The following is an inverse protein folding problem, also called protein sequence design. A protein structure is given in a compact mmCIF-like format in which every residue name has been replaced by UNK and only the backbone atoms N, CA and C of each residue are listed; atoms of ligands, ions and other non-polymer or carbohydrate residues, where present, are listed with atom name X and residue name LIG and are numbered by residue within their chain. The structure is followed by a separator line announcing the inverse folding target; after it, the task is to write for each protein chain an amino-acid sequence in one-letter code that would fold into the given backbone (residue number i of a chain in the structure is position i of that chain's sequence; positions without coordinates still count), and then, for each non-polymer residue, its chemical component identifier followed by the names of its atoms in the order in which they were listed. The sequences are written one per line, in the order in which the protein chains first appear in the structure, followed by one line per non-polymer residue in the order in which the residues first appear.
data_IF_202887671878
#
_entry.id   IF_202887671878
#
_cell.length_a   1.000
_cell.length_b   1.000
_cell.length_c   1.000
_cell.angle_alpha   90.00
_cell.angle_beta   90.00
_cell.angle_gamma   90.00
#
_symmetry.space_group_name_H-M   'P 1'
#
loop_
_entity.id
_entity.type
_entity.pdbx_description
1 polymer ?
#
# COMPACT_ATOMS: atom_id res chain seq x y z
N UNK A 1 -14.56 -9.43 -5.25
CA UNK A 1 -14.75 -8.53 -6.87
C UNK A 1 -15.98 -7.59 -6.51
N UNK A 2 -15.13 -6.42 -6.83
CA UNK A 2 -15.73 -5.33 -7.19
C UNK A 2 -16.29 -5.01 -8.88
N UNK A 3 -17.55 -5.42 -8.85
CA UNK A 3 -18.29 -5.62 -10.06
C UNK A 3 -19.34 -3.75 -10.49
N UNK A 4 -18.87 -3.51 -11.81
CA UNK A 4 -19.06 -2.66 -12.49
C UNK A 4 -20.67 -2.96 -13.72
N UNK A 5 -21.36 -2.25 -13.63
CA UNK A 5 -21.78 -1.84 -15.53
C UNK A 5 -22.10 -0.91 -15.96
N UNK A 6 -21.52 -0.91 -17.19
CA UNK A 6 -20.97 0.66 -17.29
C UNK A 6 -20.48 1.06 -16.80
N UNK A 7 -19.75 1.16 -16.12
CA UNK A 7 -18.75 1.98 -15.34
C UNK A 7 -19.30 2.16 -13.86
N UNK A 8 -20.62 1.74 -13.40
CA UNK A 8 -21.10 2.04 -12.19
C UNK A 8 -21.61 1.02 -11.29
N UNK A 9 -20.71 1.67 -10.14
CA UNK A 9 -21.07 0.31 -9.23
C UNK A 9 -22.14 -0.39 -9.04
N UNK A 10 -22.46 -1.69 -8.90
CA UNK A 10 -23.25 -2.42 -8.52
C UNK A 10 -22.89 -2.90 -6.88
N UNK A 11 -22.25 -3.24 -6.37
CA UNK A 11 -21.75 -4.19 -5.56
C UNK A 11 -20.46 -5.22 -5.14
N UNK A 12 -20.16 -5.53 -4.05
CA UNK A 12 -19.03 -6.09 -4.10
C UNK A 12 -19.05 -7.41 -3.72
N UNK A 13 -18.75 -8.55 -4.44
CA UNK A 13 -18.76 -10.12 -3.88
C UNK A 13 -17.49 -10.45 -3.23
N UNK A 14 -17.82 -10.67 -1.54
CA UNK A 14 -17.00 -10.83 -0.64
C UNK A 14 -16.77 -12.16 -0.15
N UNK A 15 -17.93 -12.89 -0.03
CA UNK A 15 -17.72 -14.39 0.50
C UNK A 15 -17.50 -15.24 -1.07
N UNK A 16 -17.10 -16.82 -0.32
CA UNK A 16 -17.16 -18.00 -1.56
C UNK A 16 -18.97 -18.30 -1.60
N UNK A 17 -18.80 -18.43 -2.93
CA UNK A 17 -20.42 -19.25 -3.21
C UNK A 17 -20.24 -19.12 -4.80
N UNK A 18 -21.56 -19.24 -5.44
CA UNK A 18 -22.12 -19.47 -6.69
C UNK A 18 -22.60 -18.01 -7.05
N UNK A 19 -22.17 -17.15 -8.14
CA UNK A 19 -22.93 -16.21 -8.26
C UNK A 19 -23.76 -15.92 -9.32
N UNK A 20 -25.08 -15.88 -9.78
CA UNK A 20 -25.74 -15.35 -10.99
C UNK A 20 -25.25 -13.56 -11.04
N UNK A 21 -24.62 -13.54 -11.90
CA UNK A 21 -24.34 -12.03 -12.19
C UNK A 21 -25.02 -11.59 -13.85
N UNK A 22 -24.89 -10.67 -13.87
CA UNK A 22 -25.65 -9.82 -15.42
C UNK A 22 -24.91 -10.14 -16.39
N UNK A 23 -24.54 -10.39 -17.28
CA UNK A 23 -23.17 -10.92 -18.42
C UNK A 23 -22.96 -9.51 -18.58
N UNK A 24 -23.12 -8.24 -18.37
CA UNK A 24 -22.77 -7.20 -19.24
C UNK A 24 -22.19 -6.41 -18.20
N UNK A 25 -22.11 -7.01 -16.87
CA UNK A 25 -21.31 -6.59 -15.59
C UNK A 25 -19.30 -6.55 -15.68
N UNK A 26 -18.89 -6.26 -15.61
CA UNK A 26 -17.36 -5.76 -15.70
C UNK A 26 -16.84 -6.51 -13.94
N UNK A 27 -15.64 -6.98 -13.56
CA UNK A 27 -14.99 -6.96 -12.80
C UNK A 27 -13.64 -5.97 -12.64
N UNK A 28 -13.77 -4.60 -11.50
CA UNK A 28 -12.73 -4.18 -11.93
C UNK A 28 -11.51 -4.01 -10.71
N UNK A 29 -10.86 -3.81 -10.76
CA UNK A 29 -9.39 -3.89 -9.81
C UNK A 29 -7.84 -2.64 -10.39
N UNK A 30 -8.23 -1.27 -9.95
CA UNK A 30 -6.69 -0.80 -10.93
C UNK A 30 -5.50 -1.08 -10.30
N UNK A 31 -5.67 -1.45 -9.47
CA UNK A 31 -4.08 -1.88 -8.89
C UNK A 31 -3.95 -3.18 -9.17
N UNK A 32 -4.26 -3.98 -10.10
CA UNK A 32 -4.29 -5.43 -10.75
C UNK A 32 -2.82 -5.64 -11.05
N UNK A 33 -2.29 -4.72 -11.94
CA UNK A 33 -0.31 -4.50 -12.48
C UNK A 33 0.35 -4.18 -11.36
N UNK A 34 0.00 -3.23 -10.29
CA UNK A 34 0.89 -2.71 -9.66
C UNK A 34 1.78 -3.47 -8.51
N UNK A 35 3.03 -3.89 -8.71
CA UNK A 35 3.53 -4.69 -8.08
C UNK A 35 4.23 -3.46 -7.27
N UNK A 36 4.39 -4.17 -5.56
CA UNK A 36 4.99 -2.85 -4.54
C UNK A 36 5.67 -3.79 -3.87
N UNK A 37 6.87 -4.99 -4.51
CA UNK A 37 7.10 -6.10 -3.64
C UNK A 37 6.06 -6.43 -2.23
N UNK A 38 5.04 -6.15 -1.88
CA UNK A 38 4.53 -6.74 -1.15
C UNK A 38 4.32 -7.66 -0.77
N UNK A 39 4.03 -8.20 0.69
CA UNK A 39 3.40 -9.36 0.60
C UNK A 39 2.13 -10.19 -0.03
N UNK A 40 1.11 -9.28 -0.40
CA UNK A 40 0.04 -9.63 -1.43
C UNK A 40 -0.10 -9.16 -2.47
N UNK A 41 1.37 -8.76 -3.56
CA UNK A 41 1.13 -8.79 -4.79
C UNK A 41 1.09 -10.33 -5.15
N UNK A 42 -0.12 -10.63 -5.81
CA UNK A 42 -0.47 -12.23 -6.60
C UNK A 42 0.88 -12.56 -7.60
N UNK A 43 1.72 -12.38 -7.33
CA UNK A 43 2.42 -13.15 -8.73
C UNK A 43 1.22 -14.08 -9.63
N UNK A 44 0.97 -13.30 -10.28
CA UNK A 44 0.24 -14.08 -11.82
C UNK A 44 0.67 -14.98 -11.68
N UNK A 45 0.06 -16.25 -11.42
CA UNK A 45 0.71 -17.48 -11.09
C UNK A 45 1.54 -18.45 -12.54
N UNK A 46 3.23 -18.36 -12.44
CA UNK A 46 3.98 -19.21 -12.73
C UNK A 46 3.16 -20.05 -12.22
N UNK A 47 2.02 -20.96 -12.53
CA UNK A 47 1.47 -21.63 -12.41
C UNK A 47 2.17 -22.80 -13.91
N UNK A 48 3.19 -23.59 -13.80
CA UNK A 48 3.68 -23.92 -14.93
C UNK A 48 2.62 -25.29 -14.46
N UNK A 49 1.62 -25.10 -15.36
CA UNK A 49 0.48 -25.98 -15.65
C UNK A 49 -0.01 -25.87 -16.87
N UNK A 50 0.46 -25.07 -18.01
CA UNK A 50 0.16 -24.80 -19.32
C UNK A 50 0.05 -26.03 -19.89
N UNK A 51 -1.52 -26.63 -20.10
CA UNK A 51 -2.10 -27.73 -20.85
C UNK A 51 -1.73 -27.15 -22.42
N UNK A 52 -1.48 -25.81 -22.52
CA UNK A 52 -0.54 -25.64 -23.65
C UNK A 52 0.82 -26.67 -24.39
N UNK A 53 1.84 -26.49 -23.25
CA UNK A 53 3.02 -27.38 -23.16
C UNK A 53 2.39 -28.76 -23.82
N UNK A 54 1.24 -29.06 -23.72
CA UNK A 54 1.16 -30.22 -23.88
C UNK A 54 0.53 -30.75 -25.61
N UNK A 55 0.43 -29.85 -26.09
CA UNK A 55 0.01 -29.76 -27.90
C UNK A 55 0.87 -29.28 -28.68
N UNK A 56 2.58 -29.49 -28.49
CA UNK A 56 3.39 -29.15 -29.70
C UNK A 56 3.16 -28.29 -30.59
N UNK A 57 2.78 -27.27 -30.29
CA UNK A 57 2.50 -25.99 -31.21
C UNK A 57 3.71 -25.10 -30.89
N UNK A 58 5.05 -25.51 -31.92
CA UNK A 58 5.73 -24.26 -32.09
C UNK A 58 5.34 -22.79 -32.72
N UNK A 59 4.90 -22.05 -31.89
CA UNK A 59 4.75 -20.69 -32.26
C UNK A 59 5.73 -19.25 -31.55
N UNK A 60 6.10 -19.14 -32.54
CA UNK A 60 7.04 -17.98 -32.72
C UNK A 60 6.14 -16.70 -32.10
N UNK A 61 6.51 -15.86 -30.69
CA UNK A 61 5.77 -14.54 -30.27
C UNK A 61 4.80 -14.60 -29.64
N UNK A 62 4.70 -15.32 -28.21
CA UNK A 62 3.98 -15.50 -27.34
C UNK A 62 3.98 -14.31 -26.62
N UNK A 63 2.80 -13.18 -26.37
CA UNK A 63 2.52 -12.08 -25.95
C UNK A 63 1.78 -12.46 -24.54
N UNK A 64 2.73 -12.56 -24.18
CA UNK A 64 2.35 -13.27 -22.18
C UNK A 64 0.85 -12.94 -21.91
N UNK A 65 -0.50 -13.68 -22.57
CA UNK A 65 -1.25 -13.13 -21.82
C UNK A 65 -1.54 -13.07 -20.20
N UNK A 66 -1.07 -11.53 -19.76
CA UNK A 66 -1.04 -11.42 -18.24
C UNK A 66 -2.64 -11.73 -17.89
N UNK A 67 -2.95 -13.14 -17.36
CA UNK A 67 -4.15 -13.20 -16.61
C UNK A 67 -4.15 -12.36 -15.37
N UNK A 68 -4.57 -11.05 -15.60
CA UNK A 68 -4.82 -10.24 -14.42
C UNK A 68 -5.72 -9.87 -13.30
N UNK A 69 -5.76 -10.61 -12.72
CA UNK A 69 -6.70 -11.25 -11.19
C UNK A 69 -7.48 -9.84 -10.51
N UNK A 70 -8.02 -9.80 -11.11
CA UNK A 70 -9.25 -8.46 -10.77
C UNK A 70 -9.98 -8.58 -9.67
N UNK A 71 -9.22 -9.84 -8.26
CA UNK A 71 -9.34 -9.71 -7.47
C UNK A 71 -8.92 -8.67 -5.98
N UNK A 72 -9.41 -8.32 -4.92
CA UNK A 72 -8.67 -7.27 -4.38
C UNK A 72 -9.08 -8.74 -3.08
N UNK A 73 -7.39 -8.40 -2.31
CA UNK A 73 -7.24 -9.36 -1.53
C UNK A 73 -7.52 -8.18 -0.60
N UNK A 74 -8.65 -9.09 0.87
CA UNK A 74 -9.08 -8.28 2.04
C UNK A 74 -7.89 -8.72 3.20
N UNK A 75 -7.23 -10.00 2.85
CA UNK A 75 -5.93 -10.14 4.11
C UNK A 75 -5.38 -8.69 4.20
N UNK A 76 -4.09 -8.69 5.36
CA UNK A 76 -3.30 -8.02 5.46
C UNK A 76 -1.91 -8.23 4.76
N UNK A 77 -1.68 -7.19 4.41
CA UNK A 77 -1.10 -6.89 3.28
C UNK A 77 0.46 -6.44 3.83
N UNK A 78 1.74 -6.66 4.12
CA UNK A 78 3.01 -5.79 4.56
C UNK A 78 3.48 -5.05 3.37
N UNK A 79 3.96 -3.76 3.48
CA UNK A 79 4.16 -2.74 2.37
C UNK A 79 5.84 -3.01 3.19
N UNK A 80 6.64 -2.95 2.45
CA UNK A 80 7.90 -2.32 2.53
C UNK A 80 8.55 -1.79 1.80
N UNK A 81 8.00 -0.54 2.25
CA UNK A 81 9.18 1.43 2.16
C UNK A 81 10.50 1.05 1.77
N UNK A 82 11.04 1.51 0.72
CA UNK A 82 12.15 1.79 0.32
C UNK A 82 12.97 2.43 1.56
N UNK A 83 13.89 2.66 1.76
CA UNK A 83 14.73 3.29 2.49
C UNK A 83 15.10 4.74 2.35
N UNK A 84 14.93 6.09 2.93
CA UNK A 84 14.71 7.22 1.93
C UNK A 84 15.94 8.03 2.70
N UNK A 85 16.39 8.90 2.40
CA UNK A 85 17.38 9.76 2.66
C UNK A 85 16.64 11.20 3.00
N UNK A 86 16.71 11.39 4.44
CA UNK A 86 15.79 12.42 4.78
C UNK A 86 16.78 13.43 6.32
N UNK A 87 16.69 14.39 5.70
CA UNK A 87 17.27 15.68 6.79
C UNK A 87 16.16 15.60 8.17
N UNK A 88 16.81 15.58 9.33
CA UNK A 88 16.27 15.64 10.59
C UNK A 88 15.89 17.00 11.05
N UNK A 89 15.39 17.29 12.12
CA UNK A 89 15.39 19.04 12.25
C UNK A 89 16.44 19.74 12.02
N UNK A 90 17.86 19.28 12.62
CA UNK A 90 18.86 19.71 12.52
C UNK A 90 19.54 19.72 11.54
N UNK A 91 19.01 19.17 10.44
CA UNK A 91 20.21 19.10 9.22
C UNK A 91 21.05 17.62 8.94
N UNK A 92 20.71 17.23 9.65
CA UNK A 92 21.61 15.71 9.62
C UNK A 92 20.43 14.51 8.69
N UNK A 93 21.68 13.88 7.51
CA UNK A 93 21.27 13.20 6.73
C UNK A 93 20.70 11.86 7.37
N UNK A 94 19.43 11.65 7.45
CA UNK A 94 19.60 9.92 7.89
C UNK A 94 18.78 9.28 6.76
N UNK A 95 19.17 7.97 6.99
CA UNK A 95 18.20 6.95 6.38
C UNK A 95 17.48 6.10 6.80
N UNK A 96 16.46 6.45 6.53
CA UNK A 96 15.11 5.51 6.94
C UNK A 96 14.31 4.82 6.32
N UNK A 97 13.93 3.68 6.77
CA UNK A 97 12.69 2.57 6.11
C UNK A 97 11.49 2.53 7.11
N UNK A 98 10.22 2.08 6.44
CA UNK A 98 9.02 1.66 7.01
C UNK A 98 8.24 0.26 6.71
N UNK A 99 8.25 -0.46 7.62
CA UNK A 99 7.08 -1.28 7.14
C UNK A 99 5.54 -1.23 7.79
N UNK A 100 5.03 -1.26 6.44
CA UNK A 100 3.54 -0.87 7.34
C UNK A 100 2.91 -2.23 7.02
N UNK A 101 1.68 -2.54 8.00
CA UNK A 101 0.54 -3.73 7.42
C UNK A 101 -0.26 -2.63 7.61
N UNK A 102 -1.10 -3.31 6.24
CA UNK A 102 -1.92 -2.84 5.99
C UNK A 102 -3.56 -3.79 5.27
N UNK A 103 -4.40 -3.41 5.54
CA UNK A 103 -5.42 -3.58 4.54
C UNK A 103 -6.70 -3.23 3.61
N UNK A 104 -7.60 -3.84 2.98
CA UNK A 104 -8.40 -3.03 2.35
C UNK A 104 -9.98 -3.40 3.18
N UNK A 105 -10.59 -2.37 3.65
CA UNK A 105 -11.73 -2.38 4.29
C UNK A 105 -12.77 -2.38 3.69
N UNK A 106 -12.85 -1.25 2.91
CA UNK A 106 -14.04 -0.48 1.54
C UNK A 106 -13.38 -0.71 0.39
N UNK A 107 -13.46 -1.80 -0.40
CA UNK A 107 -13.38 -1.63 -1.83
C UNK A 107 -14.00 -1.01 -2.41
N UNK A 108 -15.29 -0.41 -2.27
CA UNK A 108 -15.83 0.72 -3.14
C UNK A 108 -14.72 1.70 -3.38
N UNK A 109 -14.65 2.41 -1.86
CA UNK A 109 -13.56 3.54 -1.79
C UNK A 109 -12.36 3.24 -2.61
N UNK A 110 -11.45 2.14 -2.13
CA UNK A 110 -10.59 1.67 -2.70
C UNK A 110 -10.51 1.87 -4.64
N UNK A 111 -11.43 1.37 -4.84
CA UNK A 111 -11.80 1.56 -6.44
C UNK A 111 -12.01 2.75 -7.50
N UNK A 112 -12.70 3.22 -6.36
CA UNK A 112 -13.41 4.28 -7.07
C UNK A 112 -13.39 5.79 -6.79
N UNK A 113 -12.57 6.31 -5.19
CA UNK A 113 -12.22 7.05 -4.87
C UNK A 113 -10.61 7.45 -4.93
N UNK A 114 -9.88 6.32 -5.33
CA UNK A 114 -8.61 6.79 -6.01
C UNK A 114 -8.19 5.70 -7.07
N UNK A 115 -7.32 6.37 -7.80
CA UNK A 115 -6.81 5.35 -9.55
C UNK A 115 -6.57 4.25 -9.05
N UNK A 116 -5.54 4.53 -7.87
CA UNK A 116 -4.29 2.80 -7.43
C UNK A 116 -3.95 3.43 -6.36
N UNK A 117 -5.38 2.37 -5.41
CA UNK A 117 -5.21 1.90 -3.91
C UNK A 117 -3.43 1.70 -3.40
N UNK A 118 -2.83 1.03 -4.22
CA UNK A 118 -1.54 0.61 -3.55
C UNK A 118 -0.35 1.63 -4.02
N UNK A 119 -0.44 1.82 -4.87
CA UNK A 119 0.21 3.40 -5.00
C UNK A 119 0.23 4.65 -4.16
N UNK A 120 -1.33 4.46 -3.93
CA UNK A 120 -1.87 5.86 -2.82
C UNK A 120 -1.12 5.54 -1.82
N UNK A 121 -1.31 4.51 -1.61
CA UNK A 121 -0.89 4.35 0.45
C UNK A 121 0.86 3.94 0.63
N UNK A 122 1.58 4.15 -0.35
CA UNK A 122 3.26 4.11 -0.69
C UNK A 122 3.65 5.34 -0.55
N UNK A 123 2.94 6.20 -1.55
CA UNK A 123 2.91 7.93 -1.49
C UNK A 123 2.65 7.91 -0.40
N UNK A 124 1.60 8.19 -0.30
CA UNK A 124 1.24 8.46 2.02
C UNK A 124 1.96 8.14 2.85
N UNK A 125 3.08 7.19 2.24
CA UNK A 125 3.79 6.63 3.55
C UNK A 125 4.96 7.34 3.72
N UNK A 126 5.50 7.80 2.51
CA UNK A 126 6.80 8.43 1.91
C UNK A 126 6.58 9.45 2.68
N UNK A 127 5.38 9.97 2.09
CA UNK A 127 5.27 11.69 3.04
C UNK A 127 4.80 11.89 4.17
N UNK A 128 4.27 10.63 4.93
CA UNK A 128 4.12 10.94 6.02
C UNK A 128 5.75 10.52 6.83
N UNK A 129 6.58 9.85 6.59
CA UNK A 129 7.40 9.90 6.97
C UNK A 129 8.27 10.86 6.93
N UNK A 130 8.34 11.47 5.66
CA UNK A 130 9.27 12.96 5.38
C UNK A 130 8.49 14.14 6.46
N UNK A 131 7.35 14.22 6.65
CA UNK A 131 6.69 15.07 7.74
C UNK A 131 7.41 15.28 9.16
N UNK A 132 7.02 13.21 9.23
CA UNK A 132 7.32 13.13 11.28
C UNK A 132 8.96 13.32 11.25
N UNK A 133 9.82 12.77 10.31
CA UNK A 133 10.97 12.17 10.44
C UNK A 133 11.77 13.72 10.50
N UNK A 134 11.65 14.91 10.27
CA UNK A 134 11.95 16.59 10.13
C UNK A 134 11.57 17.06 11.20
N UNK A 135 10.22 16.53 12.27
CA UNK A 135 10.10 17.28 13.13
C UNK A 135 10.87 16.75 14.57
N UNK A 136 11.63 15.86 14.19
CA UNK A 136 12.52 15.10 15.15
C UNK A 136 14.24 15.17 15.22
N UNK A 137 14.91 15.16 16.19
CA UNK A 137 16.00 15.16 16.14
C UNK A 137 16.60 13.34 15.77
N UNK A 138 17.61 13.49 15.34
CA UNK A 138 18.24 11.71 15.33
C UNK A 138 18.37 10.96 16.59
N UNK A 139 19.28 11.71 17.17
CA UNK A 139 19.80 11.42 18.89
C UNK A 139 20.19 12.66 19.31
N UNK A 140 19.16 13.10 20.55
CA UNK A 140 19.80 13.76 21.50
C UNK A 140 19.02 13.18 22.59
N UNK A 141 20.05 14.18 23.92
CA UNK A 141 19.86 13.14 25.13
C UNK A 141 18.43 13.69 25.37
N UNK A 142 18.03 12.92 26.76
CA UNK A 142 16.87 12.86 27.23
C UNK A 142 16.46 14.22 27.68
N UNK A 143 15.62 15.66 27.98
CA UNK A 143 15.58 16.69 28.32
C UNK A 143 16.00 17.67 27.89
N UNK A 144 16.50 17.85 26.86
CA UNK A 144 16.99 18.71 25.65
C UNK A 144 16.01 19.68 25.10
N UNK A 145 16.28 20.33 25.34
CA UNK A 145 15.34 21.46 24.11
C UNK A 145 16.34 21.67 22.99
N UNK A 146 15.84 21.36 21.92
CA UNK A 146 16.46 22.14 20.62
C UNK A 146 16.05 22.40 19.56
N UNK A 147 14.75 22.90 20.08
CA UNK A 147 14.01 23.98 19.03
C UNK A 147 13.94 25.62 19.96
N UNK A 148 14.39 25.27 21.53
CA UNK A 148 14.07 26.59 21.82
C UNK A 148 13.15 27.11 21.99
N UNK A 149 11.99 26.33 22.33
CA UNK A 149 10.65 26.96 22.63
C UNK A 149 10.67 26.96 24.45
N UNK A 150 11.41 26.58 24.74
CA UNK A 150 11.39 25.74 26.55
C UNK A 150 10.81 25.32 26.99
N UNK A 151 10.35 23.92 26.19
CA UNK A 151 9.68 22.66 26.64
C UNK A 151 10.84 21.82 26.47
N UNK A 152 10.96 20.77 27.00
CA UNK A 152 12.04 19.54 26.64
C UNK A 152 11.73 19.03 25.25
N UNK A 153 11.96 18.72 24.60
CA UNK A 153 11.75 17.76 23.40
C UNK A 153 10.93 16.01 23.50
N UNK A 154 10.11 15.81 22.58
CA UNK A 154 9.22 14.93 23.07
C UNK A 154 10.49 12.96 22.80
N UNK A 155 11.81 13.42 22.65
CA UNK A 155 12.46 12.51 22.31
C UNK A 155 13.28 12.86 20.67
N UNK A 156 13.82 11.99 20.84
CA UNK A 156 14.74 11.48 19.61
C UNK A 156 14.20 10.70 18.83
N UNK A 157 14.42 10.56 17.40
CA UNK A 157 14.05 9.37 16.60
C UNK A 157 14.44 7.78 16.66
N UNK A 158 16.00 7.96 17.50
CA UNK A 158 16.80 6.90 18.00
C UNK A 158 15.80 6.38 19.74
N UNK A 159 15.82 7.34 20.44
CA UNK A 159 15.33 7.00 22.07
C UNK A 159 13.85 6.87 22.12
N UNK A 160 13.16 7.89 21.00
CA UNK A 160 11.35 7.31 20.75
C UNK A 160 10.95 6.79 19.82
N UNK A 161 11.68 5.39 19.57
CA UNK A 161 10.91 5.36 17.98
C UNK A 161 9.77 4.88 18.39
N UNK A 162 9.04 4.34 19.63
CA UNK A 162 7.48 3.60 19.56
C UNK A 162 6.20 4.85 19.19
N UNK A 163 7.02 6.13 19.80
CA UNK A 163 5.82 7.91 19.63
C UNK A 163 6.16 8.11 18.44
N UNK A 164 7.46 8.08 17.83
CA UNK A 164 7.79 8.28 16.55
C UNK A 164 6.33 7.25 15.99
N UNK A 165 6.67 6.33 15.48
CA UNK A 165 6.21 5.25 15.00
C UNK A 165 4.63 5.32 15.04
N UNK A 166 4.13 5.50 16.43
CA UNK A 166 2.72 5.63 16.71
C UNK A 166 1.98 7.28 16.12
N UNK A 167 3.19 8.87 15.75
CA UNK A 167 2.45 9.40 14.98
C UNK A 167 2.12 9.14 14.01
N UNK A 168 3.37 8.49 13.04
CA UNK A 168 3.39 8.14 11.72
C UNK A 168 2.17 7.04 11.29
N UNK A 169 1.92 6.52 12.28
CA UNK A 169 1.24 5.34 11.92
C UNK A 169 -0.40 6.41 12.02
N UNK A 170 -0.92 7.60 12.56
CA UNK A 170 -1.58 8.10 13.13
C UNK A 170 -2.02 9.16 11.41
N UNK A 171 -1.03 9.58 11.48
CA UNK A 171 -0.85 10.42 9.99
C UNK A 171 -1.17 9.96 9.07
N UNK A 172 -0.59 8.29 8.65
CA UNK A 172 -0.61 7.66 7.32
C UNK A 172 -2.50 7.31 7.40
N UNK A 173 -2.62 6.67 8.58
CA UNK A 173 -4.40 6.45 8.96
C UNK A 173 -5.42 7.86 8.63
N UNK A 174 -4.89 8.79 9.05
CA UNK A 174 -6.09 9.38 8.30
C UNK A 174 -5.82 10.01 6.77
N UNK A 175 -4.95 9.35 6.30
CA UNK A 175 -4.77 9.89 5.02
C UNK A 175 -5.12 8.70 3.91
N UNK A 176 -4.62 7.58 4.83
CA UNK A 176 -5.52 6.16 3.24
C UNK A 176 -7.20 5.72 3.89
N UNK A 177 -7.76 6.63 4.93
CA UNK A 177 -8.70 6.25 5.12
C UNK A 177 -9.69 6.73 4.05
N UNK A 178 -9.37 7.72 3.63
CA UNK A 178 -10.70 8.05 1.88
C UNK A 178 -10.72 7.22 0.68
N UNK A 179 -9.30 6.38 0.79
CA UNK A 179 -8.81 5.28 0.32
C UNK A 179 -9.60 4.15 0.51
N UNK A 180 -10.25 4.14 1.84
CA UNK A 180 -10.80 2.69 2.27
C UNK A 180 -9.55 1.48 2.81
N UNK A 181 -8.47 2.25 3.43
CA UNK A 181 -7.61 1.29 3.81
C UNK A 181 -7.29 1.45 5.16
N UNK A 182 -6.67 0.92 5.73
CA UNK A 182 -6.55 0.56 7.57
C UNK A 182 -4.93 -0.07 7.59
#
# INVERSE_FOLDING_TARGET
LVLTLFGKYIGTLKENGFYWVNPFCSSVNPAAKTKLNQSGDVDGGSGKGSLASVLGASAKESSEVQITNNKISLKIMTLNNNRQKINDCLGNPIEIGIAVMWRVVDTAKAVFDVDNYKEYLSLQCDSALRNIVRIYPYDVAPNVDTTGDGIADEGSLRGSSEVVAERIRKEIQQKVEIAGLE
#
